data_IF_788161084549
#
_entry.id   IF_788161084549
#
_cell.length_a   1.000
_cell.length_b   1.000
_cell.length_c   1.000
_cell.angle_alpha   90.00
_cell.angle_beta   90.00
_cell.angle_gamma   90.00
#
_symmetry.space_group_name_H-M   'P 1'
#
loop_
_entity.id
_entity.type
_entity.pdbx_description
1 polymer ?
#
# COMPACT_ATOMS: atom_id res chain seq x y z
N UNK A 1 -41.80 19.71 14.51
CA UNK A 1 -40.44 19.29 15.69
C UNK A 1 -40.73 20.53 16.43
N UNK A 2 -40.92 20.08 17.73
CA UNK A 2 -41.01 21.25 18.71
C UNK A 2 -39.34 20.86 19.59
N UNK A 3 -38.83 21.95 19.44
CA UNK A 3 -37.11 21.96 20.06
C UNK A 3 -37.35 22.44 21.86
N UNK A 4 -36.59 21.72 22.29
CA UNK A 4 -36.32 22.39 23.63
C UNK A 4 -34.98 22.69 23.73
N UNK A 5 -35.17 23.49 24.77
CA UNK A 5 -33.46 23.80 25.46
C UNK A 5 -32.61 23.19 25.35
N UNK A 6 -33.02 21.91 26.00
CA UNK A 6 -31.05 20.99 25.52
C UNK A 6 -30.55 20.93 24.52
N UNK A 7 -31.64 21.08 23.33
CA UNK A 7 -31.15 20.67 21.50
C UNK A 7 -30.22 21.16 21.56
N UNK A 8 -30.10 22.55 21.65
CA UNK A 8 -29.54 24.03 21.33
C UNK A 8 -27.87 24.04 22.25
N UNK A 9 -27.02 24.21 21.26
CA UNK A 9 -25.85 24.88 21.84
C UNK A 9 -25.18 26.39 21.99
N UNK A 10 -25.40 26.97 23.05
CA UNK A 10 -25.56 28.72 23.65
C UNK A 10 -24.23 29.23 23.48
N UNK A 11 -23.03 28.44 23.71
CA UNK A 11 -21.89 28.64 23.97
C UNK A 11 -21.67 30.10 23.14
N UNK A 12 -22.09 30.26 22.20
CA UNK A 12 -22.03 31.47 21.11
C UNK A 12 -23.11 31.88 20.84
N UNK A 13 -23.58 33.02 21.47
CA UNK A 13 -25.13 33.54 21.33
C UNK A 13 -24.73 34.67 20.10
N UNK A 14 -25.30 35.12 19.34
CA UNK A 14 -25.66 35.49 17.70
C UNK A 14 -25.75 37.12 18.46
N UNK A 15 -25.09 38.15 18.80
CA UNK A 15 -25.20 39.59 18.92
C UNK A 15 -26.78 39.91 19.17
N UNK A 16 -26.94 39.81 17.85
CA UNK A 16 -28.79 40.37 17.76
C UNK A 16 -29.80 39.56 18.54
N UNK A 17 -29.58 38.42 19.53
CA UNK A 17 -29.87 37.73 20.15
C UNK A 17 -29.90 37.64 21.93
N UNK A 18 -28.26 38.17 22.08
CA UNK A 18 -27.86 38.64 23.32
C UNK A 18 -29.12 39.23 24.45
N UNK A 19 -29.87 39.84 24.23
CA UNK A 19 -30.87 40.09 24.90
C UNK A 19 -31.84 39.07 25.29
N UNK A 20 -31.96 37.88 24.40
CA UNK A 20 -32.99 36.79 24.56
C UNK A 20 -32.58 35.98 26.13
N UNK A 21 -33.25 35.52 26.29
CA UNK A 21 -32.58 34.39 27.50
C UNK A 21 -32.76 33.15 26.73
N UNK A 22 -32.32 32.01 26.70
CA UNK A 22 -32.15 30.94 26.15
C UNK A 22 -34.09 29.90 26.27
N UNK A 23 -34.05 30.09 26.68
CA UNK A 23 -35.62 29.65 26.40
C UNK A 23 -36.74 30.64 25.79
N UNK A 24 -36.68 31.92 25.79
CA UNK A 24 -37.08 33.24 25.01
C UNK A 24 -36.18 32.66 23.50
N UNK A 25 -35.04 31.77 23.13
CA UNK A 25 -34.61 32.00 21.79
C UNK A 25 -35.32 30.80 21.53
N UNK A 26 -35.18 29.50 22.60
CA UNK A 26 -35.85 28.13 21.68
C UNK A 26 -37.33 28.23 21.46
N UNK A 27 -38.22 29.24 22.25
CA UNK A 27 -39.94 29.74 21.83
C UNK A 27 -39.66 30.44 20.56
N UNK A 28 -38.63 31.43 20.30
CA UNK A 28 -38.55 32.00 18.81
C UNK A 28 -38.55 30.85 17.96
N UNK A 29 -37.52 29.93 17.67
CA UNK A 29 -37.08 28.96 17.08
C UNK A 29 -38.30 28.14 16.41
N UNK A 30 -39.20 27.81 17.96
CA UNK A 30 -40.57 27.10 17.91
C UNK A 30 -41.51 27.98 17.28
N UNK A 31 -41.73 28.98 17.23
CA UNK A 31 -42.46 29.74 16.88
C UNK A 31 -42.32 30.55 15.05
N UNK A 32 -40.77 30.66 14.77
CA UNK A 32 -40.71 30.25 13.49
C UNK A 32 -40.77 28.98 13.02
N UNK A 33 -40.73 27.51 13.10
CA UNK A 33 -41.38 26.63 12.62
C UNK A 33 -42.95 26.27 12.81
N UNK A 34 -42.90 27.21 13.78
CA UNK A 34 -44.44 27.18 13.42
C UNK A 34 -45.78 27.48 12.60
N UNK A 35 -44.84 28.49 11.88
CA UNK A 35 -46.06 29.01 10.61
C UNK A 35 -45.69 30.54 10.89
N UNK A 36 -45.83 31.19 12.35
CA UNK A 36 -46.22 32.54 12.19
C UNK A 36 -44.92 33.54 11.40
N UNK A 37 -45.35 34.26 10.91
CA UNK A 37 -44.60 35.79 10.15
C UNK A 37 -43.77 36.02 10.46
N UNK A 38 -42.25 36.27 9.58
CA UNK A 38 -41.10 36.47 10.29
C UNK A 38 -41.26 37.74 10.74
N UNK A 39 -41.56 39.03 10.23
CA UNK A 39 -42.23 39.77 10.36
C UNK A 39 -42.87 40.24 11.83
N UNK A 40 -43.26 39.63 12.01
CA UNK A 40 -44.40 39.70 13.33
C UNK A 40 -43.51 38.96 14.77
N UNK A 41 -43.05 37.58 14.02
CA UNK A 41 -40.97 37.48 15.52
C UNK A 41 -40.29 38.87 15.47
N UNK A 42 -40.31 39.13 14.81
CA UNK A 42 -38.99 40.03 14.39
C UNK A 42 -39.52 41.25 15.67
N UNK A 43 -40.48 41.81 15.16
CA UNK A 43 -41.47 42.79 16.47
C UNK A 43 -41.58 41.93 17.64
N UNK A 44 -42.16 41.04 17.70
CA UNK A 44 -42.16 40.48 19.13
C UNK A 44 -41.33 40.08 19.87
N UNK A 45 -40.04 40.15 19.25
CA UNK A 45 -38.79 39.40 20.27
C UNK A 45 -37.99 40.58 19.89
N UNK A 46 -37.98 41.85 19.18
CA UNK A 46 -37.45 42.99 19.08
C UNK A 46 -35.95 43.26 18.76
N UNK A 47 -35.90 42.26 17.35
CA UNK A 47 -34.89 41.58 16.59
C UNK A 47 -34.05 42.63 15.62
N UNK A 48 -33.33 43.26 15.48
CA UNK A 48 -32.86 44.34 14.81
C UNK A 48 -32.04 43.85 13.63
N UNK A 49 -33.04 43.10 13.02
CA UNK A 49 -32.68 42.45 11.32
C UNK A 49 -33.39 41.90 10.55
N UNK A 50 -32.94 41.72 8.98
CA UNK A 50 -33.47 41.57 8.29
C UNK A 50 -34.17 40.37 8.00
N UNK A 51 -35.78 40.31 7.89
CA UNK A 51 -36.14 38.74 7.37
C UNK A 51 -36.03 37.68 7.21
N UNK A 52 -34.79 37.62 6.39
CA UNK A 52 -34.15 36.73 5.02
C UNK A 52 -32.96 36.19 6.26
N UNK A 53 -32.52 37.11 7.34
CA UNK A 53 -31.42 36.77 7.76
C UNK A 53 -31.62 35.98 8.98
N UNK A 54 -32.93 35.65 9.71
CA UNK A 54 -33.13 35.40 10.95
C UNK A 54 -32.95 34.09 11.56
N UNK A 55 -32.92 32.95 10.26
CA UNK A 55 -32.51 31.76 10.62
C UNK A 55 -31.64 31.48 11.05
N UNK A 56 -30.37 32.30 10.15
CA UNK A 56 -28.60 32.28 10.48
C UNK A 56 -28.51 33.30 11.48
N UNK A 57 -29.33 33.90 12.97
CA UNK A 57 -28.76 34.06 13.96
C UNK A 57 -28.82 33.05 15.08
N UNK A 58 -30.09 31.62 14.55
CA UNK A 58 -30.23 30.70 15.32
C UNK A 58 -29.00 29.65 16.10
N UNK A 59 -29.02 29.32 17.32
CA UNK A 59 -27.70 28.82 17.89
C UNK A 59 -28.05 26.77 17.13
N UNK A 60 -26.99 27.21 16.80
CA UNK A 60 -27.04 25.54 16.18
C UNK A 60 -27.46 24.25 17.23
N UNK A 61 -28.08 23.04 16.77
CA UNK A 61 -28.43 21.86 17.24
C UNK A 61 -27.80 20.87 17.50
N UNK A 62 -27.73 20.48 18.79
CA UNK A 62 -27.24 19.20 19.13
C UNK A 62 -27.88 18.03 18.13
N UNK A 63 -27.08 17.51 17.47
CA UNK A 63 -27.62 15.97 16.84
C UNK A 63 -27.55 14.59 17.71
N UNK A 64 -28.02 13.79 17.28
CA UNK A 64 -27.60 12.32 18.09
C UNK A 64 -26.09 11.74 17.31
N UNK A 65 -25.52 12.44 17.03
CA UNK A 65 -24.29 11.72 17.14
C UNK A 65 -22.87 12.60 17.78
N UNK A 66 -21.90 11.54 18.29
CA UNK A 66 -21.08 12.02 19.18
C UNK A 66 -19.33 12.53 18.40
N UNK A 67 -18.70 13.84 18.40
CA UNK A 67 -17.37 13.27 18.21
C UNK A 67 -16.52 12.46 17.94
N UNK A 68 -15.79 11.87 17.06
CA UNK A 68 -15.14 10.48 17.34
C UNK A 68 -13.45 11.24 18.01
N UNK A 69 -12.90 12.71 18.73
CA UNK A 69 -12.20 12.88 18.87
C UNK A 69 -12.28 13.42 20.30
N UNK A 70 -13.57 13.71 20.87
CA UNK A 70 -14.03 14.88 21.71
C UNK A 70 -15.27 14.01 22.39
N UNK A 71 -15.96 12.73 22.35
CA UNK A 71 -17.17 12.39 22.80
C UNK A 71 -18.11 13.44 23.23
N UNK A 72 -18.32 14.47 22.29
CA UNK A 72 -19.14 15.58 22.62
C UNK A 72 -20.52 15.10 21.91
N UNK A 73 -21.75 15.32 21.70
CA UNK A 73 -22.39 16.10 20.61
C UNK A 73 -22.05 16.81 20.00
N UNK A 74 -22.31 16.44 18.65
CA UNK A 74 -22.19 17.28 17.26
C UNK A 74 -23.24 18.31 17.14
N UNK A 75 -23.00 19.29 16.53
CA UNK A 75 -23.75 20.30 16.45
C UNK A 75 -24.14 20.51 14.58
N UNK A 76 -25.14 20.85 14.28
CA UNK A 76 -25.41 21.63 13.06
C UNK A 76 -26.32 23.07 12.96
N UNK A 77 -26.41 23.29 11.72
CA UNK A 77 -27.18 24.88 11.71
C UNK A 77 -28.26 24.36 11.46
N UNK A 78 -29.14 25.15 12.07
CA UNK A 78 -30.90 25.14 10.66
C UNK A 78 -31.29 25.28 9.87
N UNK A 79 -32.22 25.01 8.83
CA UNK A 79 -32.23 25.51 7.98
C UNK A 79 -33.87 26.50 7.92
N UNK A 80 -33.56 27.05 6.17
CA UNK A 80 -35.00 27.62 6.30
C UNK A 80 -36.08 27.30 6.81
N UNK A 81 -37.92 27.52 7.17
CA UNK A 81 -38.73 26.35 7.02
C UNK A 81 -39.09 26.68 5.34
N UNK A 82 -39.15 26.84 4.78
CA UNK A 82 -38.97 26.56 3.16
C UNK A 82 -38.40 25.37 2.60
N UNK A 83 -37.06 24.36 3.45
CA UNK A 83 -36.26 23.78 3.50
C UNK A 83 -37.01 22.19 3.61
N UNK A 84 -37.33 20.82 2.65
CA UNK A 84 -37.37 20.17 3.29
C UNK A 84 -37.04 19.31 4.48
N UNK A 85 -35.95 19.54 4.75
CA UNK A 85 -35.23 19.07 5.89
C UNK A 85 -35.16 20.52 6.89
N UNK A 86 -35.51 20.53 8.55
CA UNK A 86 -35.10 21.84 9.32
C UNK A 86 -33.54 21.78 9.84
N UNK A 87 -32.58 20.71 9.61
CA UNK A 87 -31.66 20.25 10.04
C UNK A 87 -30.38 20.85 8.88
N UNK A 88 -29.71 20.97 9.02
CA UNK A 88 -28.36 21.12 7.72
C UNK A 88 -27.61 19.71 7.63
N UNK A 89 -27.48 19.33 6.90
CA UNK A 89 -26.76 17.79 6.93
C UNK A 89 -25.34 18.30 6.34
N UNK A 90 -24.93 19.16 6.10
CA UNK A 90 -24.00 19.59 5.42
C UNK A 90 -22.63 20.15 6.06
N UNK A 91 -23.36 20.74 7.26
CA UNK A 91 -22.40 21.75 8.47
C UNK A 91 -22.34 21.20 9.62
N UNK A 92 -22.29 19.93 9.73
CA UNK A 92 -22.43 18.70 11.20
C UNK A 92 -20.78 19.15 11.53
N UNK A 93 -20.66 19.29 12.59
CA UNK A 93 -19.63 20.19 13.40
C UNK A 93 -19.18 19.83 14.84
N UNK A 94 -18.55 19.35 15.38
CA UNK A 94 -17.88 19.53 16.96
C UNK A 94 -17.35 20.98 17.47
N UNK A 95 -18.09 21.25 18.29
CA UNK A 95 -18.20 22.49 18.87
C UNK A 95 -16.54 22.66 19.51
N UNK A 96 -16.01 21.58 19.81
CA UNK A 96 -14.65 21.75 20.82
C UNK A 96 -13.54 21.75 19.74
N UNK A 97 -13.46 20.88 18.73
CA UNK A 97 -11.89 20.72 17.86
C UNK A 97 -13.03 20.83 16.42
N UNK A 98 -13.92 21.63 15.95
CA UNK A 98 -14.10 21.84 14.70
C UNK A 98 -13.75 20.83 14.08
N UNK A 99 -14.03 19.46 14.44
CA UNK A 99 -14.18 18.27 13.02
C UNK A 99 -15.41 18.00 12.77
N UNK A 100 -15.45 18.07 11.46
CA UNK A 100 -16.71 17.77 10.14
C UNK A 100 -16.79 16.37 9.97
N UNK A 101 -18.07 15.92 10.06
CA UNK A 101 -18.08 14.49 9.77
C UNK A 101 -18.67 14.24 8.61
N UNK A 102 -19.34 15.10 7.83
CA UNK A 102 -19.56 14.61 6.13
C UNK A 102 -18.48 14.89 5.46
N UNK A 103 -17.51 15.87 5.34
CA UNK A 103 -16.14 16.53 5.08
C UNK A 103 -15.01 16.06 4.99
N UNK A 104 -14.11 15.84 3.86
CA UNK A 104 -12.45 15.39 4.22
C UNK A 104 -12.44 16.69 5.33
N UNK A 105 -12.05 16.65 6.63
CA UNK A 105 -12.37 17.21 7.65
C UNK A 105 -10.41 17.84 8.03
N UNK A 106 -9.96 19.25 7.47
CA UNK A 106 -8.84 19.41 8.26
C UNK A 106 -8.39 19.88 9.23
N UNK A 107 -9.39 20.01 10.60
CA UNK A 107 -9.13 20.30 11.87
C UNK A 107 -7.66 19.68 12.39
N UNK A 108 -7.45 20.02 13.51
CA UNK A 108 -6.00 19.89 13.96
C UNK A 108 -6.08 18.27 14.33
N UNK A 109 -7.12 17.63 14.86
CA UNK A 109 -7.24 16.32 15.16
C UNK A 109 -7.20 15.44 14.00
N UNK A 110 -7.79 15.73 13.02
CA UNK A 110 -7.95 15.10 11.78
C UNK A 110 -6.26 15.07 11.19
N UNK A 111 -5.49 16.10 10.84
CA UNK A 111 -4.28 16.33 10.68
C UNK A 111 -3.08 15.21 11.28
N UNK A 112 -3.33 15.26 12.90
CA UNK A 112 -2.55 14.71 13.90
C UNK A 112 -3.11 13.45 13.56
N UNK A 113 -4.21 13.05 13.04
CA UNK A 113 -5.04 11.49 13.09
C UNK A 113 -3.77 10.83 11.73
N UNK A 114 -3.74 11.33 10.89
CA UNK A 114 -3.04 11.46 9.22
C UNK A 114 -1.74 11.47 9.29
N UNK A 115 -1.46 12.10 10.20
CA UNK A 115 0.18 11.97 10.44
C UNK A 115 0.89 11.04 11.12
N UNK A 116 -0.10 10.20 12.31
CA UNK A 116 0.41 9.18 13.14
C UNK A 116 0.04 7.99 12.31
N UNK A 117 -0.72 7.97 11.15
CA UNK A 117 -1.01 6.51 10.64
C UNK A 117 0.24 6.86 9.45
N UNK A 118 0.26 7.65 8.82
CA UNK A 118 1.88 7.88 7.65
C UNK A 118 3.27 7.55 8.63
N UNK A 119 3.31 7.95 9.71
CA UNK A 119 4.01 7.65 10.62
C UNK A 119 4.29 5.95 10.67
N UNK A 120 3.32 5.52 11.50
CA UNK A 120 2.91 4.19 11.63
C UNK A 120 3.21 3.23 10.13
N UNK A 121 3.07 3.86 9.07
CA UNK A 121 2.78 2.95 7.91
C UNK A 121 4.55 3.07 7.28
N UNK A 122 5.20 4.36 7.77
CA UNK A 122 6.83 4.25 7.48
C UNK A 122 7.26 3.32 8.58
N UNK A 123 7.32 3.18 9.47
CA UNK A 123 7.98 2.44 10.54
C UNK A 123 7.52 0.60 9.66
N UNK A 124 6.16 0.37 9.69
CA UNK A 124 6.21 -0.52 9.34
C UNK A 124 6.80 -0.75 7.50
N UNK A 125 6.92 -0.04 6.87
CA UNK A 125 7.26 -0.31 5.67
C UNK A 125 9.28 -0.36 5.98
N UNK A 126 9.75 0.30 6.58
CA UNK A 126 11.32 0.26 7.30
C UNK A 126 11.41 -1.00 8.12
N UNK A 127 10.42 -2.06 9.02
CA UNK A 127 10.68 -2.78 9.56
C UNK A 127 10.85 -4.18 8.15
N UNK A 128 9.73 -4.09 7.75
CA UNK A 128 9.82 -5.03 6.37
C UNK A 128 10.72 -4.51 5.66
N UNK A 129 11.45 -3.55 5.10
CA UNK A 129 12.72 -3.44 4.58
C UNK A 129 14.05 -4.11 5.01
N UNK A 130 13.80 -4.34 6.30
CA UNK A 130 14.97 -4.61 7.16
C UNK A 130 15.09 -6.03 7.18
N UNK A 131 13.87 -6.58 7.06
CA UNK A 131 13.59 -8.15 7.49
C UNK A 131 14.45 -8.66 5.69
N UNK A 132 13.37 -8.02 4.49
CA UNK A 132 13.81 -8.27 3.21
C UNK A 132 15.89 -8.41 2.92
N UNK A 133 16.48 -7.36 3.66
CA UNK A 133 18.03 -6.92 3.95
C UNK A 133 18.98 -8.35 4.32
N UNK A 134 17.96 -8.34 5.73
CA UNK A 134 18.36 -9.41 6.50
C UNK A 134 18.28 -10.84 5.82
N UNK A 135 17.66 -10.94 5.36
CA UNK A 135 17.07 -12.10 3.99
C UNK A 135 18.21 -12.43 3.15
N UNK A 136 18.61 -11.34 2.72
CA UNK A 136 19.16 -11.32 1.03
C UNK A 136 20.77 -11.38 1.61
N UNK A 137 20.89 -10.62 2.68
CA UNK A 137 22.40 -10.65 3.59
C UNK A 137 23.13 -12.67 3.65
N UNK A 138 22.10 -13.09 4.87
CA UNK A 138 21.93 -14.54 4.84
C UNK A 138 21.83 -15.41 4.32
N UNK A 139 21.27 -15.30 2.52
CA UNK A 139 21.59 -16.09 1.54
C UNK A 139 23.34 -15.70 0.97
N UNK A 140 24.09 -14.63 0.88
CA UNK A 140 25.50 -14.14 0.54
C UNK A 140 25.78 -14.75 1.85
N UNK A 141 25.99 -15.44 2.81
CA UNK A 141 26.43 -16.50 3.39
C UNK A 141 26.75 -17.90 3.29
N UNK A 142 25.96 -18.50 2.54
CA UNK A 142 25.30 -19.68 1.84
C UNK A 142 27.42 -19.99 1.08
N UNK A 143 27.48 -21.23 1.75
CA UNK A 143 29.05 -21.48 1.19
C UNK A 143 28.88 -21.79 -0.12
N UNK A 144 30.10 -21.70 -1.02
CA UNK A 144 30.32 -21.54 -2.08
C UNK A 144 30.51 -23.06 -2.53
N UNK A 145 29.53 -23.91 -3.58
CA UNK A 145 29.99 -25.26 -4.41
C UNK A 145 31.46 -24.96 -5.15
N UNK A 146 31.50 -26.00 -5.12
CA UNK A 146 33.02 -25.94 -5.68
C UNK A 146 32.75 -26.10 -7.34
N UNK A 147 33.23 -25.82 -8.28
CA UNK A 147 33.07 -25.89 -9.45
C UNK A 147 33.30 -27.71 -10.02
N UNK A 148 33.91 -28.50 -9.46
CA UNK A 148 34.14 -29.61 -9.70
C UNK A 148 33.17 -30.67 -9.10
N UNK A 149 32.25 -29.80 -8.05
CA UNK A 149 31.10 -30.81 -7.94
C UNK A 149 29.74 -30.79 -8.54
N UNK A 150 30.04 -29.95 -9.92
CA UNK A 150 29.14 -29.54 -10.71
C UNK A 150 28.56 -30.72 -11.77
N UNK A 151 27.19 -31.03 -11.65
CA UNK A 151 27.11 -32.29 -12.76
C UNK A 151 26.70 -31.50 -14.15
N UNK A 152 26.88 -33.12 -15.07
CA UNK A 152 26.66 -31.80 -16.57
C UNK A 152 25.36 -31.34 -16.49
N UNK A 153 24.16 -31.69 -16.29
CA UNK A 153 22.88 -30.96 -16.13
C UNK A 153 23.39 -29.68 -15.73
N UNK A 154 23.73 -29.24 -14.34
CA UNK A 154 24.23 -27.72 -13.78
C UNK A 154 25.35 -27.13 -14.82
N UNK A 155 26.19 -27.43 -15.48
CA UNK A 155 27.10 -26.91 -16.26
C UNK A 155 26.31 -26.21 -17.61
N UNK A 156 24.78 -27.49 -18.05
CA UNK A 156 24.31 -26.81 -19.20
C UNK A 156 23.13 -25.77 -19.06
N UNK A 157 22.76 -25.85 -17.33
CA UNK A 157 21.78 -24.82 -17.37
C UNK A 157 22.52 -23.51 -16.84
N UNK A 158 23.59 -23.76 -16.37
CA UNK A 158 24.46 -22.36 -16.17
C UNK A 158 25.23 -21.80 -17.26
N UNK A 159 25.41 -22.61 -18.51
CA UNK A 159 26.03 -22.28 -19.51
C UNK A 159 25.16 -21.54 -20.45
N UNK A 160 23.49 -22.11 -20.58
CA UNK A 160 22.56 -21.49 -20.83
C UNK A 160 21.94 -20.13 -20.65
N UNK A 161 22.10 -19.70 -18.85
CA UNK A 161 22.01 -18.65 -17.83
C UNK A 161 22.79 -17.61 -18.17
N UNK A 162 24.16 -17.96 -18.47
CA UNK A 162 25.60 -17.06 -18.28
C UNK A 162 25.32 -16.55 -19.64
N UNK A 163 25.33 -17.46 -21.02
CA UNK A 163 25.43 -16.73 -22.32
C UNK A 163 24.15 -15.57 -22.67
N UNK A 164 23.04 -16.05 -21.86
CA UNK A 164 22.06 -14.54 -21.97
C UNK A 164 22.08 -13.50 -21.17
N UNK A 165 22.07 -13.84 -20.06
CA UNK A 165 21.92 -13.39 -18.90
C UNK A 165 22.85 -12.42 -17.90
N UNK A 166 23.99 -12.77 -18.25
CA UNK A 166 25.80 -12.61 -17.55
C UNK A 166 25.42 -10.72 -17.86
N UNK A 167 25.99 -9.80 -16.94
CA UNK A 167 26.32 -8.77 -17.09
C UNK A 167 27.03 -8.41 -17.62
N UNK A 168 27.49 -7.26 -18.25
CA UNK A 168 29.32 -7.34 -19.14
C UNK A 168 29.92 -7.03 -18.07
N UNK A 169 30.01 -6.71 -16.50
CA UNK A 169 31.20 -6.62 -15.86
C UNK A 169 31.28 -8.23 -15.47
N UNK A 170 30.32 -8.76 -15.42
CA UNK A 170 30.54 -10.30 -14.65
C UNK A 170 30.64 -10.56 -13.35
N UNK A 171 29.69 -9.78 -12.60
CA UNK A 171 29.33 -9.85 -11.57
C UNK A 171 28.27 -10.12 -10.75
N UNK A 172 27.34 -10.18 -11.97
CA UNK A 172 25.59 -10.71 -11.59
C UNK A 172 24.67 -11.28 -12.94
N UNK A 173 23.82 -11.92 -12.61
CA UNK A 173 23.31 -12.38 -13.65
C UNK A 173 22.01 -11.30 -13.26
N UNK A 174 21.95 -10.82 -14.91
CA UNK A 174 20.19 -10.01 -15.17
C UNK A 174 19.11 -10.41 -15.08
N UNK A 175 18.13 -9.66 -14.49
CA UNK A 175 16.70 -10.52 -14.64
C UNK A 175 16.56 -11.12 -16.23
N UNK A 176 15.78 -12.39 -15.64
CA UNK A 176 15.57 -12.77 -16.15
C UNK A 176 14.22 -13.34 -17.77
N UNK A 177 13.30 -12.15 -16.63
CA UNK A 177 12.01 -11.50 -17.37
C UNK A 177 12.18 -10.86 -18.71
N UNK A 178 13.63 -10.10 -18.92
CA UNK A 178 14.09 -9.49 -19.90
C UNK A 178 14.42 -9.83 -21.47
N UNK A 179 14.56 -11.26 -20.81
CA UNK A 179 15.75 -12.02 -21.65
C UNK A 179 15.06 -13.60 -21.85
N UNK A 180 13.74 -14.13 -21.23
CA UNK A 180 13.49 -15.10 -21.16
C UNK A 180 13.02 -16.66 -22.00
N UNK A 181 12.80 -15.53 -22.90
CA UNK A 181 12.74 -16.38 -24.85
C UNK A 181 14.08 -16.82 -25.04
N UNK A 182 15.17 -15.99 -24.83
CA UNK A 182 16.30 -16.39 -25.70
C UNK A 182 17.52 -17.48 -25.06
N UNK A 183 16.91 -17.64 -23.68
CA UNK A 183 17.69 -18.65 -22.53
C UNK A 183 16.79 -19.69 -22.82
N UNK A 184 15.49 -20.12 -23.02
CA UNK A 184 15.13 -21.46 -23.72
C UNK A 184 13.96 -21.13 -24.35
N UNK A 185 13.94 -21.66 -25.60
CA UNK A 185 12.65 -21.73 -26.31
C UNK A 185 11.09 -21.53 -25.96
N UNK A 186 11.06 -22.46 -24.32
CA UNK A 186 10.06 -22.44 -23.61
C UNK A 186 9.81 -21.55 -22.31
N UNK A 187 9.04 -20.90 -22.07
CA UNK A 187 9.07 -20.94 -20.54
C UNK A 187 8.71 -20.94 -19.63
N UNK A 188 7.87 -22.44 -19.29
CA UNK A 188 8.26 -23.99 -18.39
C UNK A 188 9.60 -24.37 -18.16
N UNK A 189 10.49 -24.06 -19.51
CA UNK A 189 12.03 -24.67 -19.54
C UNK A 189 13.01 -23.89 -18.61
N UNK A 190 12.88 -22.67 -18.66
CA UNK A 190 13.29 -21.36 -18.42
C UNK A 190 13.30 -21.61 -16.75
N UNK A 191 12.00 -21.57 -16.11
CA UNK A 191 11.36 -21.93 -14.85
C UNK A 191 12.07 -23.50 -14.43
N UNK A 192 11.74 -24.03 -14.74
CA UNK A 192 12.39 -25.49 -14.35
C UNK A 192 14.12 -25.46 -14.27
N UNK A 193 14.93 -24.45 -15.15
CA UNK A 193 16.05 -24.53 -15.20
C UNK A 193 16.76 -23.23 -13.98
N UNK A 194 15.74 -22.32 -13.87
CA UNK A 194 16.19 -21.23 -12.54
C UNK A 194 15.73 -21.96 -11.34
N UNK A 195 14.70 -23.06 -10.85
CA UNK A 195 14.50 -23.29 -9.87
C UNK A 195 15.37 -24.89 -9.72
N UNK A 196 15.73 -25.50 -10.37
CA UNK A 196 17.37 -26.24 -10.44
C UNK A 196 18.13 -25.69 -10.09
N UNK A 197 18.95 -24.46 -10.66
CA UNK A 197 19.80 -23.65 -9.86
C UNK A 197 19.78 -23.37 -8.65
N UNK A 198 18.55 -22.61 -8.38
CA UNK A 198 18.23 -22.27 -6.63
C UNK A 198 18.41 -23.66 -5.82
N UNK A 199 17.78 -24.27 -6.01
CA UNK A 199 17.74 -25.31 -5.33
C UNK A 199 19.00 -26.15 -5.00
N UNK A 200 19.92 -26.46 -6.17
CA UNK A 200 21.00 -26.13 -5.52
C UNK A 200 22.21 -25.54 -5.44
N UNK A 201 21.26 -24.23 -5.07
CA UNK A 201 22.19 -22.78 -4.55
C UNK A 201 23.49 -22.92 -5.73
N UNK A 202 23.22 -22.76 -6.74
CA UNK A 202 24.12 -22.34 -7.85
C UNK A 202 24.40 -21.31 -8.02
N UNK A 203 22.80 -20.55 -8.35
CA UNK A 203 22.91 -18.86 -8.01
C UNK A 203 22.40 -18.50 -6.73
N UNK A 204 22.51 -17.42 -5.84
CA UNK A 204 21.63 -17.13 -5.41
C UNK A 204 20.95 -15.80 -5.13
N UNK A 205 19.90 -15.25 -4.49
CA UNK A 205 19.19 -13.72 -4.96
C UNK A 205 20.59 -12.76 -4.61
N UNK A 206 20.90 -11.85 -5.65
CA UNK A 206 22.04 -10.83 -5.07
C UNK A 206 21.23 -9.79 -4.44
N UNK A 207 22.61 -9.25 -3.45
CA UNK A 207 21.80 -7.38 -2.68
C UNK A 207 21.53 -6.57 -3.29
N UNK A 208 21.90 -6.34 -4.69
CA UNK A 208 21.22 -5.25 -5.50
C UNK A 208 20.28 -5.01 -5.97
N UNK A 209 19.13 -6.34 -5.66
CA UNK A 209 17.79 -6.47 -6.08
C UNK A 209 17.00 -5.01 -5.11
N UNK A 210 16.23 -4.85 -5.99
CA UNK A 210 14.94 -3.99 -5.77
C UNK A 210 14.26 -4.93 -4.93
N UNK A 211 14.16 -4.33 -3.16
CA UNK A 211 13.25 -5.18 -2.18
C UNK A 211 11.76 -4.88 -2.78
N UNK A 212 11.19 -4.17 -3.43
CA UNK A 212 9.64 -4.23 -4.11
C UNK A 212 9.66 -5.88 -4.82
N UNK A 213 10.64 -6.44 -5.03
CA UNK A 213 10.64 -8.14 -5.52
C UNK A 213 10.49 -8.99 -4.99
N UNK A 214 10.64 -8.44 -3.53
CA UNK A 214 10.41 -9.33 -2.61
C UNK A 214 9.14 -9.32 -1.87
N UNK A 215 8.56 -10.30 -1.39
CA UNK A 215 7.15 -10.34 -0.54
C UNK A 215 7.28 -11.00 0.82
N UNK A 216 6.54 -10.47 1.94
CA UNK A 216 6.80 -11.07 2.91
C UNK A 216 5.60 -11.76 2.98
N UNK A 217 5.58 -13.37 2.97
CA UNK A 217 4.12 -14.28 3.24
C UNK A 217 3.28 -14.39 4.89
N UNK A 218 2.51 -14.93 4.86
CA UNK A 218 1.41 -15.00 6.22
C UNK A 218 2.57 -15.59 7.26
N UNK A 219 3.52 -16.76 7.12
CA UNK A 219 4.43 -17.26 8.19
C UNK A 219 5.56 -16.56 8.42
N UNK A 220 6.01 -15.43 7.84
CA UNK A 220 6.88 -14.46 7.81
C UNK A 220 8.48 -14.88 7.25
N UNK A 221 7.97 -15.67 6.38
CA UNK A 221 8.91 -15.95 5.56
C UNK A 221 9.26 -15.32 3.94
N UNK A 222 10.19 -15.14 3.80
CA UNK A 222 10.69 -14.11 2.31
C UNK A 222 10.51 -14.62 0.71
N UNK A 223 9.24 -14.47 0.06
CA UNK A 223 9.53 -15.21 -1.22
C UNK A 223 10.00 -13.64 -2.40
N UNK A 224 10.17 -14.44 -3.29
CA UNK A 224 10.46 -13.50 -4.71
C UNK A 224 10.12 -13.77 -5.88
N UNK A 225 10.04 -13.20 -6.84
CA UNK A 225 9.26 -13.79 -8.08
C UNK A 225 11.05 -13.85 -9.01
N UNK A 226 10.96 -15.12 -9.44
CA UNK A 226 12.45 -16.08 -9.67
C UNK A 226 12.78 -15.44 -11.18
N UNK A 227 12.07 -14.29 -12.00
CA UNK A 227 12.05 -13.88 -13.23
C UNK A 227 12.64 -12.72 -12.85
N UNK A 228 12.25 -11.80 -12.33
CA UNK A 228 12.17 -10.42 -11.86
C UNK A 228 13.66 -9.49 -10.88
N UNK A 229 14.30 -10.90 -10.43
CA UNK A 229 15.42 -10.78 -9.64
C UNK A 229 16.93 -10.65 -10.44
N UNK A 230 17.86 -10.05 -9.85
CA UNK A 230 19.34 -10.45 -10.08
C UNK A 230 19.91 -11.48 -9.15
N UNK A 231 20.92 -12.30 -10.13
CA UNK A 231 21.57 -12.92 -9.22
C UNK A 231 23.00 -13.20 -9.34
N UNK A 232 23.39 -13.38 -8.10
CA UNK A 232 24.88 -13.71 -7.64
C UNK A 232 25.29 -15.37 -8.26
N UNK A 233 26.44 -15.39 -9.17
CA UNK A 233 27.00 -17.22 -9.43
C UNK A 233 27.64 -17.74 -7.74
N UNK A 234 26.62 -18.44 -6.98
CA UNK A 234 27.53 -19.13 -6.24
C UNK A 234 28.56 -20.09 -5.93
N UNK A 235 29.41 -20.01 -6.94
CA UNK A 235 30.45 -21.51 -7.65
C UNK A 235 31.86 -20.60 -7.18
N UNK A 236 32.78 -21.59 -6.50
CA UNK A 236 33.85 -21.26 -6.34
C UNK A 236 34.57 -22.04 -7.18
N UNK A 237 35.90 -21.05 -8.20
CA UNK A 237 37.11 -21.67 -8.99
C UNK A 237 37.69 -22.89 -8.76
N UNK A 238 37.98 -23.80 -9.27
CA UNK A 238 38.78 -24.80 -9.13
C UNK A 238 40.24 -24.05 -9.08
N UNK A 239 40.79 -23.04 -9.74
CA UNK A 239 42.28 -22.51 -9.83
C UNK A 239 42.28 -20.90 -9.19
N UNK A 240 41.19 -20.50 -8.72
CA UNK A 240 40.59 -19.39 -8.27
C UNK A 240 40.79 -18.13 -9.36
N UNK A 241 41.09 -18.49 -10.17
CA UNK A 241 40.28 -17.45 -11.39
C UNK A 241 39.04 -17.35 -12.00
N UNK A 242 38.43 -16.54 -11.76
CA UNK A 242 36.52 -16.29 -11.30
C UNK A 242 36.53 -15.96 -13.53
N UNK A 243 37.64 -15.17 -13.91
CA UNK A 243 37.04 -15.53 -15.58
C UNK A 243 37.19 -16.56 -16.04
N UNK A 244 38.32 -17.29 -15.68
CA UNK A 244 38.68 -18.65 -16.58
C UNK A 244 37.36 -19.59 -16.40
N UNK A 245 36.77 -19.55 -15.00
CA UNK A 245 35.98 -20.22 -14.40
C UNK A 245 34.37 -19.98 -15.61
N UNK A 246 34.03 -18.63 -14.91
CA UNK A 246 32.77 -18.43 -15.77
C UNK A 246 33.05 -18.48 -17.68
N UNK A 247 34.07 -18.88 -17.78
CA UNK A 247 34.49 -19.18 -19.65
C UNK A 247 34.08 -20.53 -19.50
N UNK A 248 34.85 -21.19 -19.03
CA UNK A 248 34.53 -23.03 -19.07
C UNK A 248 32.77 -23.19 -18.96
N UNK A 249 32.13 -22.51 -17.70
CA UNK A 249 30.89 -22.49 -17.48
C UNK A 249 30.00 -22.24 -18.60
N UNK A 250 30.22 -21.32 -19.18
CA UNK A 250 29.29 -20.86 -20.73
C UNK A 250 29.85 -21.41 -21.87
N UNK A 251 30.84 -22.38 -22.00
CA UNK A 251 31.61 -23.17 -23.13
C UNK A 251 32.11 -24.17 -22.51
N UNK A 252 30.86 -25.02 -21.85
CA UNK A 252 31.44 -26.68 -21.64
C UNK A 252 32.44 -27.67 -22.92
N UNK A 253 33.45 -28.27 -22.81
CA UNK A 253 33.61 -28.83 -23.74
C UNK A 253 32.93 -29.86 -24.02
N UNK A 254 32.83 -30.00 -25.32
CA UNK A 254 32.18 -31.23 -25.87
C UNK A 254 32.17 -33.04 -25.67
N UNK A 255 33.28 -33.21 -25.40
CA UNK A 255 33.67 -34.34 -24.98
C UNK A 255 33.12 -34.80 -23.35
N UNK A 256 32.77 -33.57 -22.06
CA UNK A 256 31.51 -33.78 -21.35
C UNK A 256 30.43 -34.46 -21.61
N UNK A 257 29.89 -34.20 -23.07
CA UNK A 257 27.95 -34.26 -23.59
C UNK A 257 28.35 -35.42 -24.12
N UNK A 258 29.55 -36.26 -24.55
CA UNK A 258 29.49 -37.17 -25.29
C UNK A 258 29.49 -38.74 -24.13
N UNK A 259 29.50 -38.24 -23.09
CA UNK A 259 29.87 -39.23 -21.98
C UNK A 259 28.63 -39.87 -21.57
N UNK A 260 27.34 -38.71 -21.28
CA UNK A 260 25.97 -38.95 -20.71
C UNK A 260 25.35 -39.21 -21.84
N UNK A 261 25.30 -40.15 -22.34
CA UNK A 261 24.12 -40.47 -23.07
C UNK A 261 22.31 -40.65 -22.59
N UNK A 262 22.60 -40.72 -21.45
CA UNK A 262 21.21 -40.69 -20.45
C UNK A 262 20.88 -38.86 -20.92
N UNK A 263 21.74 -38.12 -20.06
CA UNK A 263 21.06 -36.61 -20.48
C UNK A 263 20.89 -36.34 -21.85
N UNK A 264 21.28 -36.67 -22.75
CA UNK A 264 21.18 -35.93 -24.01
C UNK A 264 19.89 -36.15 -24.43
N UNK A 265 19.49 -37.25 -23.97
CA UNK A 265 18.35 -38.25 -24.22
C UNK A 265 16.82 -37.91 -23.73
N UNK A 266 17.01 -37.72 -21.77
CA UNK A 266 16.23 -36.86 -21.04
C UNK A 266 16.26 -35.08 -21.71
N UNK A 267 17.32 -34.98 -21.99
CA UNK A 267 16.87 -33.41 -22.48
C UNK A 267 16.19 -33.12 -24.13
N UNK A 268 16.10 -33.81 -24.82
CA UNK A 268 15.62 -34.19 -26.04
C UNK A 268 14.16 -34.58 -25.99
N UNK A 269 14.39 -35.20 -24.90
CA UNK A 269 12.55 -35.45 -24.34
C UNK A 269 11.80 -34.78 -24.07
N UNK A 270 12.24 -33.73 -23.16
CA UNK A 270 11.78 -32.48 -23.02
C UNK A 270 11.50 -31.37 -23.62
N UNK A 271 12.45 -30.87 -24.77
CA UNK A 271 12.48 -30.39 -25.68
C UNK A 271 10.92 -31.17 -26.21
N UNK A 272 11.05 -31.96 -27.13
CA UNK A 272 9.58 -32.93 -27.50
C UNK A 272 8.34 -32.70 -27.05
N UNK A 273 8.35 -32.88 -25.60
CA UNK A 273 7.01 -32.61 -25.07
C UNK A 273 7.00 -31.26 -24.96
N UNK A 274 7.49 -30.26 -25.05
CA UNK A 274 7.15 -28.55 -25.26
C UNK A 274 6.69 -28.60 -26.42
N UNK A 275 6.98 -29.20 -27.46
CA UNK A 275 6.90 -28.44 -28.75
C UNK A 275 5.39 -29.51 -28.87
N UNK A 276 5.04 -30.40 -28.33
CA UNK A 276 4.28 -31.17 -28.54
C UNK A 276 2.93 -30.69 -27.84
N UNK A 277 2.72 -29.68 -27.07
CA UNK A 277 2.33 -28.81 -26.39
C UNK A 277 1.65 -27.75 -26.69
N UNK A 278 2.33 -27.04 -28.24
CA UNK A 278 2.22 -26.08 -28.79
C UNK A 278 1.01 -26.17 -30.01
#
# INVERSE_FOLDING_TARGET
MMFDKENFEFSEINSALSHLTPEEITNLVNDYYSGIKVSELIEHYNIAVLSSKLVSLFPPVKINSECEFCNLPMITKLNSKSSYEQLSRKDIICPKCQHQQNRACTCFKCREKVKLEELEKKRQQESLNNKKIAYLEQLQKIPSISEEELSLTDKIYLASLLRECLHEDAEYIEEVNQKGTAITPYLEFTSELLQHLLSRRLIIPYLINDLDQFQEEEDGSITYFIYYIKYKINIQSKDENYQMMLHRLMYPRSDEFLEDSTFCYEFWKKIAFYESIQ
#
